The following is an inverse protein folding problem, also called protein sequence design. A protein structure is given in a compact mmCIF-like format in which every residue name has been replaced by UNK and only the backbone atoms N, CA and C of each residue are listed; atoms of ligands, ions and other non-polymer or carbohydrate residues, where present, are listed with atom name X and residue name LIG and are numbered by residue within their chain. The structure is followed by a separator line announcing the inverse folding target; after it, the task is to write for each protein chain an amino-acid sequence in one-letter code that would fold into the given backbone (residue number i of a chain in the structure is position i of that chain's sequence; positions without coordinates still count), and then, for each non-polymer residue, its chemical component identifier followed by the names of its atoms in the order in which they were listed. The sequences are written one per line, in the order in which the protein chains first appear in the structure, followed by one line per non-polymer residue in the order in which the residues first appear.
data_IF_572150632179
#
_entry.id   IF_572150632179
#
_cell.length_a   1.000
_cell.length_b   1.000
_cell.length_c   1.000
_cell.angle_alpha   90.00
_cell.angle_beta   90.00
_cell.angle_gamma   90.00
#
_symmetry.space_group_name_H-M   'P 1'
#
loop_
_entity.id
_entity.type
_entity.pdbx_description
1 polymer ?
#
# COMPACT_ATOMS: atom_id res chain seq x y z
N UNK A 1 0.38 1.62 12.71
CA UNK A 1 0.25 0.55 13.31
C UNK A 1 -0.41 -1.07 12.94
N UNK A 2 0.18 -1.89 13.82
CA UNK A 2 0.00 -2.92 12.95
C UNK A 2 -1.03 -3.67 14.63
N UNK A 3 -2.20 -4.16 14.31
CA UNK A 3 -2.68 -5.12 14.99
C UNK A 3 -3.54 -6.54 14.68
N UNK A 4 -3.50 -7.12 15.30
CA UNK A 4 -3.71 -8.50 15.55
C UNK A 4 -5.15 -9.29 16.61
N UNK A 5 -6.16 -9.09 15.54
CA UNK A 5 -7.48 -9.34 16.15
C UNK A 5 -7.82 -11.02 16.19
N UNK A 6 -7.97 -11.21 17.37
CA UNK A 6 -8.51 -12.71 17.79
C UNK A 6 -9.77 -13.09 18.32
N UNK A 7 -10.26 -13.93 19.02
CA UNK A 7 -11.42 -14.26 19.38
C UNK A 7 -10.73 -15.30 20.73
N UNK A 8 -11.64 -15.15 21.87
CA UNK A 8 -12.01 -15.59 23.44
C UNK A 8 -11.10 -16.79 23.57
N UNK A 9 -10.73 -17.60 22.38
CA UNK A 9 -9.88 -18.64 22.36
C UNK A 9 -8.15 -18.32 21.92
N UNK A 10 -8.05 -17.61 21.67
CA UNK A 10 -7.23 -16.85 21.03
C UNK A 10 -6.37 -17.32 19.35
N UNK A 11 -7.69 -17.78 18.67
CA UNK A 11 -7.53 -17.79 17.49
C UNK A 11 -7.06 -16.88 16.95
N UNK A 12 -6.18 -16.51 15.95
CA UNK A 12 -6.32 -15.23 15.13
C UNK A 12 -7.11 -15.39 13.75
N UNK A 13 -8.04 -14.22 14.06
CA UNK A 13 -8.88 -14.17 13.37
C UNK A 13 -8.42 -13.17 11.84
N UNK A 14 -7.84 -11.72 12.13
CA UNK A 14 -7.27 -10.83 11.34
C UNK A 14 -5.74 -10.38 11.70
N UNK A 15 -5.26 -9.80 10.95
CA UNK A 15 -4.10 -8.70 10.76
C UNK A 15 -4.66 -7.39 10.23
N UNK A 16 -4.33 -6.18 10.67
CA UNK A 16 -5.25 -4.95 10.31
C UNK A 16 -3.14 -3.92 10.57
N UNK A 17 -3.30 -3.62 9.32
CA UNK A 17 -2.62 -1.88 9.37
C UNK A 17 -3.51 -1.08 9.61
N UNK A 18 -3.13 0.17 10.47
CA UNK A 18 -4.56 0.68 10.94
C UNK A 18 -3.46 2.16 11.74
N UNK A 19 -4.19 3.42 11.13
CA UNK A 19 -4.11 4.59 12.22
C UNK A 19 -4.05 4.18 13.67
N UNK A 20 -3.37 4.87 14.85
CA UNK A 20 -3.87 4.59 16.38
C UNK A 20 -4.95 5.08 16.76
N UNK A 21 -5.49 6.36 15.76
CA UNK A 21 -7.11 6.58 16.19
C UNK A 21 -7.88 5.88 15.81
N UNK A 22 -7.70 4.55 15.04
CA UNK A 22 -9.04 3.88 14.29
C UNK A 22 -8.10 2.39 14.98
N UNK A 23 -7.74 2.18 16.18
CA UNK A 23 -7.15 0.93 16.85
C UNK A 23 -8.44 0.55 17.26
N UNK A 24 -9.15 0.78 18.17
CA UNK A 24 -10.83 0.95 18.90
C UNK A 24 -12.04 0.10 17.78
N UNK A 25 -12.03 0.60 16.98
CA UNK A 25 -13.53 0.29 15.65
C UNK A 25 -12.62 -1.18 14.72
N UNK A 26 -11.54 -1.52 15.32
CA UNK A 26 -10.76 -2.75 14.30
C UNK A 26 -11.59 -4.02 14.94
N UNK A 27 -12.30 -3.99 16.28
CA UNK A 27 -12.54 -5.23 16.99
C UNK A 27 -14.19 -5.28 16.77
N UNK A 28 -15.17 -6.12 16.43
CA UNK A 28 -16.32 -6.03 16.90
C UNK A 28 -16.38 -6.88 18.28
N UNK A 29 -18.06 -7.52 18.53
CA UNK A 29 -18.12 -7.94 19.66
C UNK A 29 -17.49 -9.70 19.95
N UNK A 30 -16.64 -9.68 20.98
CA UNK A 30 -16.29 -10.45 21.32
C UNK A 30 -14.62 -11.20 20.50
N UNK A 31 -14.05 -10.22 20.43
CA UNK A 31 -13.15 -9.90 19.01
C UNK A 31 -12.15 -9.02 20.09
N UNK A 32 -10.88 -9.38 20.33
CA UNK A 32 -9.77 -8.73 20.75
C UNK A 32 -8.37 -8.09 19.74
N UNK A 33 -7.83 -7.30 20.60
CA UNK A 33 -6.54 -6.48 19.98
C UNK A 33 -5.55 -6.65 20.45
N UNK A 34 -4.75 -7.21 20.07
CA UNK A 34 -2.75 -7.43 20.16
C UNK A 34 -2.17 -6.48 19.53
N UNK A 35 -1.62 -5.45 19.83
CA UNK A 35 -0.32 -4.96 18.97
C UNK A 35 0.76 -6.24 18.64
N UNK A 36 1.43 -6.18 17.51
CA UNK A 36 2.09 -6.90 16.78
C UNK A 36 2.48 -6.53 15.88
N UNK A 37 4.05 -7.37 15.02
CA UNK A 37 4.68 -6.63 14.02
C UNK A 37 4.18 -7.68 12.48
N UNK A 38 2.75 -8.33 12.87
CA UNK A 38 2.39 -8.61 11.91
C UNK A 38 1.62 -7.80 10.89
N UNK A 39 2.10 -8.20 9.25
CA UNK A 39 1.62 -7.19 8.51
C UNK A 39 0.69 -8.04 7.67
N UNK A 40 -0.40 -7.85 7.11
CA UNK A 40 -1.47 -8.06 6.07
C UNK A 40 -0.60 -7.97 4.76
N UNK A 41 0.45 -7.12 4.22
CA UNK A 41 1.34 -7.20 3.02
C UNK A 41 1.84 -8.14 3.17
N UNK A 42 2.71 -9.19 4.43
CA UNK A 42 3.67 -10.29 4.54
C UNK A 42 3.07 -10.94 4.80
N UNK A 43 2.22 -11.36 5.88
CA UNK A 43 1.70 -12.93 6.23
C UNK A 43 0.14 -12.70 6.12
N UNK A 44 -0.37 -14.26 6.08
CA UNK A 44 -1.50 -14.31 6.10
C UNK A 44 -2.16 -15.86 7.14
N UNK A 45 -3.35 -15.62 7.44
CA UNK A 45 -3.78 -15.98 8.48
C UNK A 45 -3.99 -17.55 8.27
N UNK A 46 -3.47 -19.05 8.82
CA UNK A 46 -4.38 -19.97 8.58
C UNK A 46 -4.61 -20.82 9.52
N UNK A 47 -5.88 -21.21 9.80
CA UNK A 47 -6.25 -21.84 11.20
C UNK A 47 -5.95 -21.35 12.35
N UNK A 48 -6.22 -19.90 12.62
CA UNK A 48 -5.78 -19.22 13.56
C UNK A 48 -4.38 -18.84 14.16
N UNK A 49 -3.42 -19.34 12.74
CA UNK A 49 -1.96 -18.64 12.91
C UNK A 49 -1.01 -18.12 11.64
N UNK A 50 -0.55 -17.23 12.26
CA UNK A 50 0.31 -16.24 11.41
C UNK A 50 1.34 -16.57 10.72
N UNK A 51 1.43 -16.81 9.64
CA UNK A 51 2.11 -17.56 8.69
C UNK A 51 2.86 -16.59 7.56
N UNK A 52 4.04 -16.93 6.91
CA UNK A 52 4.62 -15.62 5.83
C UNK A 52 3.34 -15.95 4.67
N UNK A 53 3.43 -14.88 3.76
CA UNK A 53 3.22 -15.29 2.55
C UNK A 53 4.04 -15.72 1.77
N UNK A 54 4.15 -16.86 0.35
CA UNK A 54 5.24 -17.05 -0.49
C UNK A 54 5.22 -15.85 -1.02
N UNK A 55 6.29 -15.68 -1.98
CA UNK A 55 7.10 -14.75 -2.72
C UNK A 55 6.20 -14.05 -3.91
N UNK A 56 5.37 -15.44 -4.24
CA UNK A 56 4.02 -15.33 -5.48
C UNK A 56 3.54 -14.96 -5.09
N UNK A 57 2.76 -15.01 -3.65
CA UNK A 57 1.46 -14.36 -3.00
C UNK A 57 1.80 -12.86 -2.87
N UNK A 58 3.17 -12.40 -2.35
CA UNK A 58 3.33 -10.88 -2.04
C UNK A 58 3.37 -10.43 -3.76
N UNK A 59 4.10 -10.75 -4.36
CA UNK A 59 3.86 -10.27 -6.27
C UNK A 59 2.61 -9.90 -6.74
N UNK A 60 1.84 -10.75 -6.39
CA UNK A 60 0.48 -10.81 -6.64
C UNK A 60 -0.60 -9.80 -6.07
N UNK A 61 0.13 -9.92 -4.99
CA UNK A 61 -0.98 -8.91 -4.11
C UNK A 61 -0.74 -7.10 -4.38
N UNK A 62 0.80 -7.19 -4.63
CA UNK A 62 1.61 -6.11 -4.82
C UNK A 62 2.17 -5.97 -6.12
N UNK A 63 1.71 -6.33 -7.04
CA UNK A 63 2.09 -6.04 -8.27
C UNK A 63 3.52 -5.15 -8.64
N UNK A 64 4.64 -5.04 -8.64
CA UNK A 64 5.94 -4.23 -9.40
C UNK A 64 5.18 -3.16 -10.02
N UNK A 65 5.68 -2.14 -9.73
CA UNK A 65 5.31 -0.99 -10.58
C UNK A 65 5.99 -0.84 -12.01
N UNK A 66 5.22 -1.11 -12.64
CA UNK A 66 5.29 -1.90 -14.31
C UNK A 66 6.88 -0.96 -14.58
N UNK A 67 7.58 -1.85 -15.56
CA UNK A 67 8.48 -1.24 -15.45
C UNK A 67 8.73 -0.61 -16.66
N UNK A 68 8.98 1.23 -16.61
CA UNK A 68 8.60 2.02 -17.53
C UNK A 68 10.05 2.16 -18.65
N UNK A 69 10.02 1.30 -19.69
CA UNK A 69 10.78 1.35 -20.29
C UNK A 69 11.41 2.92 -21.00
N UNK A 70 13.10 3.00 -20.95
CA UNK A 70 13.27 4.40 -21.13
C UNK A 70 12.40 4.76 -22.47
N UNK A 71 12.19 3.77 -23.55
CA UNK A 71 11.54 4.50 -24.58
C UNK A 71 10.15 5.54 -24.65
N UNK A 72 9.15 4.70 -23.52
CA UNK A 72 8.28 4.90 -23.04
C UNK A 72 8.11 6.01 -22.15
N UNK A 73 9.06 6.84 -21.62
CA UNK A 73 9.11 7.65 -20.35
C UNK A 73 8.59 9.00 -21.32
N UNK A 74 7.57 9.76 -20.42
CA UNK A 74 7.67 10.62 -20.72
C UNK A 74 8.73 11.60 -21.27
N UNK A 75 8.78 12.90 -21.98
CA UNK A 75 10.03 13.69 -21.88
C UNK A 75 9.73 14.45 -20.91
N UNK A 76 10.56 14.78 -19.82
CA UNK A 76 10.56 15.40 -19.01
C UNK A 76 11.21 16.92 -19.23
N UNK A 77 10.33 17.92 -20.00
CA UNK A 77 10.56 19.34 -20.65
C UNK A 77 10.64 20.02 -18.88
N UNK A 78 12.23 20.88 -19.38
CA UNK A 78 12.62 21.38 -18.34
C UNK A 78 11.60 22.69 -18.26
N UNK A 79 11.72 23.46 -16.85
CA UNK A 79 10.71 24.74 -17.16
C UNK A 79 11.38 25.90 -17.69
N UNK A 80 12.99 25.72 -18.24
CA UNK A 80 13.57 26.45 -19.35
C UNK A 80 12.74 26.47 -20.76
N UNK A 81 12.64 24.93 -21.25
CA UNK A 81 11.77 24.25 -22.40
C UNK A 81 10.28 25.01 -22.31
N UNK A 82 9.56 24.60 -21.06
CA UNK A 82 8.19 25.40 -21.52
C UNK A 82 8.22 26.80 -21.15
N UNK A 83 9.25 27.39 -21.08
CA UNK A 83 9.04 28.90 -20.58
C UNK A 83 9.42 28.92 -22.64
N UNK A 84 10.15 28.33 -23.27
CA UNK A 84 10.59 28.76 -24.99
C UNK A 84 8.79 28.45 -25.63
N UNK A 85 8.65 27.78 -25.12
CA UNK A 85 7.26 27.62 -25.88
C UNK A 85 6.31 28.22 -25.79
N UNK A 86 6.13 29.08 -24.31
CA UNK A 86 5.29 29.94 -24.16
C UNK A 86 5.43 31.24 -24.77
N UNK A 87 6.70 31.62 -24.70
CA UNK A 87 7.14 32.89 -25.57
C UNK A 87 6.73 32.80 -27.21
N UNK A 88 7.22 31.66 -27.94
CA UNK A 88 6.99 31.35 -29.16
C UNK A 88 5.31 31.34 -29.11
N UNK A 89 4.38 30.75 -28.50
CA UNK A 89 2.98 31.30 -28.70
C UNK A 89 2.78 32.45 -28.75
N UNK A 90 3.11 33.20 -27.81
CA UNK A 90 2.98 34.81 -27.60
C UNK A 90 3.18 35.67 -28.79
N UNK A 91 4.30 35.12 -29.93
CA UNK A 91 4.89 36.14 -30.70
C UNK A 91 3.69 35.30 -31.70
N UNK A 92 3.39 34.63 -31.89
CA UNK A 92 2.47 34.09 -33.07
C UNK A 92 0.63 34.56 -33.10
N UNK A 93 0.85 34.90 -31.78
CA UNK A 93 -0.69 35.02 -31.30
C UNK A 93 -0.72 37.44 -31.11
N UNK A 94 0.55 37.53 -32.10
CA UNK A 94 0.63 39.10 -32.07
C UNK A 94 0.51 39.29 -34.06
#
# INVERSE_FOLDING_TARGET
MKLIIHDAQGAILRIVTCPASMADIQAGTGEFILEGDADDLKHKIIRGQIVNKTSEEIERNNPAPATVLDEDRPANITNKQLQGILDRLNELEK
#
